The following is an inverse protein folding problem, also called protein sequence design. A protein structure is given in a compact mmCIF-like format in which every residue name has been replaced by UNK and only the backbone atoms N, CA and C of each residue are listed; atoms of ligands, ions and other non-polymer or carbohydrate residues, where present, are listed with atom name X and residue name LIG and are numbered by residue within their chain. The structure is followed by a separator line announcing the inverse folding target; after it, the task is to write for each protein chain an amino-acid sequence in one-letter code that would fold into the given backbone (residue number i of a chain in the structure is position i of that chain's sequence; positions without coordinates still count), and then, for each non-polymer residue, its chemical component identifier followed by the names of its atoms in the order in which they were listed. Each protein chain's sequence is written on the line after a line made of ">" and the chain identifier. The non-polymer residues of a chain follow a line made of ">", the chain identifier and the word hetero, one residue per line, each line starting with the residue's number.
data_IF_240105424869
#
_entry.id   IF_240105424869
#
_cell.length_a   1.000
_cell.length_b   1.000
_cell.length_c   1.000
_cell.angle_alpha   90.00
_cell.angle_beta   90.00
_cell.angle_gamma   90.00
#
_symmetry.space_group_name_H-M   'P 1'
#
loop_
_entity.id
_entity.type
_entity.pdbx_description
1 polymer ?
#
# COMPACT_ATOMS: atom_id res chain seq x y z
N UNK A 1 0.38 20.38 8.67
CA UNK A 1 0.77 19.91 7.55
C UNK A 1 1.80 19.01 7.27
N UNK A 2 1.77 17.55 7.49
CA UNK A 2 2.73 16.59 7.59
C UNK A 2 3.31 16.53 6.71
N UNK A 3 5.19 16.11 7.05
CA UNK A 3 6.27 16.29 5.71
C UNK A 3 6.93 15.33 5.72
N UNK A 4 7.19 14.32 4.86
CA UNK A 4 7.91 13.91 4.77
C UNK A 4 9.35 14.10 3.58
N UNK A 5 10.55 14.76 4.35
CA UNK A 5 11.42 14.70 4.17
C UNK A 5 11.23 16.48 3.24
N UNK A 6 11.20 16.74 2.68
CA UNK A 6 10.92 18.42 1.84
C UNK A 6 10.06 18.09 0.85
N UNK A 7 8.71 16.85 1.16
CA UNK A 7 7.29 16.01 0.50
C UNK A 7 6.35 17.15 1.30
N UNK A 8 6.07 18.04 1.30
CA UNK A 8 4.89 18.53 1.66
C UNK A 8 3.01 18.02 1.15
N UNK A 9 2.98 17.15 2.41
CA UNK A 9 1.59 16.49 2.67
C UNK A 9 0.31 17.58 2.55
N UNK A 10 -0.69 17.04 2.22
CA UNK A 10 -2.56 18.04 2.93
C UNK A 10 -2.20 17.61 4.50
N UNK A 11 -3.42 18.12 4.88
CA UNK A 11 -3.57 18.01 6.67
C UNK A 11 -3.67 16.43 6.81
N UNK A 12 -4.58 15.86 6.41
CA UNK A 12 -4.78 14.17 6.65
C UNK A 12 -4.24 13.62 5.41
N UNK A 13 -3.02 13.11 5.35
CA UNK A 13 -2.83 12.63 3.47
C UNK A 13 -3.00 11.54 3.64
N UNK A 14 -3.74 10.55 2.73
CA UNK A 14 -3.92 9.11 2.36
C UNK A 14 -3.04 8.84 1.61
N UNK A 15 -2.45 7.55 1.86
CA UNK A 15 -1.25 6.77 1.26
C UNK A 15 -1.97 5.57 0.81
N UNK A 16 -1.82 5.28 -0.46
CA UNK A 16 -1.75 3.97 -0.57
C UNK A 16 -0.68 2.57 -0.34
N UNK A 17 -1.38 1.35 0.48
CA UNK A 17 -0.24 0.72 0.65
C UNK A 17 0.53 -0.05 -0.10
N UNK A 18 1.62 -0.06 0.18
CA UNK A 18 2.19 -1.08 -1.25
C UNK A 18 1.56 -3.08 -0.54
N UNK A 19 1.25 -3.37 -1.80
CA UNK A 19 0.37 -4.82 -1.62
C UNK A 19 1.32 -5.69 -3.03
N UNK A 20 1.55 -6.18 -2.47
CA UNK A 20 2.08 -7.93 -3.64
C UNK A 20 1.31 -8.12 -4.41
N UNK A 21 1.21 -8.45 -6.21
CA UNK A 21 1.09 -8.18 -6.89
C UNK A 21 -0.72 -7.42 -7.29
N UNK A 22 -0.76 -6.42 -6.25
CA UNK A 22 -2.12 -5.21 -6.19
C UNK A 22 -1.38 -3.76 -6.28
N UNK A 23 -0.35 -3.74 -5.81
CA UNK A 23 -0.24 -1.45 -5.97
C UNK A 23 1.00 -1.59 -7.41
N UNK A 24 0.43 -2.62 -8.27
CA UNK A 24 1.80 -2.26 -9.74
C UNK A 24 1.41 -0.69 -10.21
N UNK A 25 2.21 -0.51 -11.09
CA UNK A 25 1.99 0.97 -11.80
C UNK A 25 0.80 1.36 -12.44
N UNK A 26 0.13 0.47 -12.79
CA UNK A 26 -1.27 0.41 -13.65
C UNK A 26 -2.29 0.93 -12.44
N UNK A 27 -2.29 -0.09 -11.18
CA UNK A 27 -3.27 0.72 -10.07
C UNK A 27 -2.48 1.82 -8.67
N UNK A 28 -1.39 1.78 -9.32
CA UNK A 28 -0.91 3.35 -8.20
C UNK A 28 -1.89 4.12 -9.21
N UNK A 29 -1.52 4.17 -10.58
CA UNK A 29 -2.27 5.43 -11.14
C UNK A 29 -3.54 5.54 -10.93
N UNK A 30 -4.33 4.52 -10.57
CA UNK A 30 -5.83 4.90 -10.71
C UNK A 30 -6.20 5.29 -9.42
N UNK A 31 -5.37 4.67 -8.54
CA UNK A 31 -5.56 4.98 -6.85
C UNK A 31 -5.03 6.50 -6.70
N UNK A 32 -3.92 6.81 -7.64
CA UNK A 32 -3.43 8.44 -7.33
C UNK A 32 -4.51 9.76 -8.12
N UNK A 33 -5.73 9.01 -9.65
CA UNK A 33 -5.79 9.60 -10.23
C UNK A 33 -7.54 10.22 -8.70
N UNK A 34 -7.69 8.79 -8.29
CA UNK A 34 -8.64 9.22 -7.00
C UNK A 34 -8.29 9.85 -5.76
N UNK A 35 -7.30 10.52 -5.81
CA UNK A 35 -6.62 11.15 -4.70
C UNK A 35 -5.57 10.57 -3.51
N UNK A 36 -5.14 9.46 -4.39
CA UNK A 36 -4.58 9.29 -3.18
C UNK A 36 -2.88 9.99 -3.26
N UNK A 37 -2.76 10.89 -1.96
CA UNK A 37 -1.35 11.53 -2.13
C UNK A 37 -0.34 11.42 -2.24
N UNK A 38 0.59 9.89 -1.57
CA UNK A 38 1.62 8.97 -1.78
C UNK A 38 0.85 7.51 -1.92
N UNK A 39 1.70 7.26 -3.05
CA UNK A 39 1.54 5.79 -3.41
C UNK A 39 3.36 5.13 -3.09
N UNK A 40 3.00 3.88 -3.04
CA UNK A 40 3.91 3.25 -2.53
C UNK A 40 3.68 1.82 -4.01
N UNK A 41 5.17 1.49 -4.58
CA UNK A 41 5.73 0.09 -4.87
C UNK A 41 5.35 -1.19 -4.23
N UNK A 42 4.81 -2.15 -4.83
CA UNK A 42 4.98 -3.58 -4.22
C UNK A 42 6.37 -3.71 -3.63
N UNK A 43 6.90 -4.47 -2.50
CA UNK A 43 7.77 -4.70 -1.88
C UNK A 43 8.54 -5.52 -2.60
N UNK A 44 9.83 -4.93 -2.81
CA UNK A 44 11.10 -5.61 -3.53
C UNK A 44 12.45 -6.01 -2.93
N UNK A 45 12.63 -7.46 -2.74
CA UNK A 45 13.62 -8.21 -2.27
C UNK A 45 14.74 -7.79 -2.65
N UNK A 46 16.15 -7.13 -1.60
CA UNK A 46 16.73 -6.59 -1.60
C UNK A 46 17.97 -7.84 -2.52
N UNK A 47 17.37 -8.98 -2.15
CA UNK A 47 18.61 -10.42 -2.56
C UNK A 47 17.85 -10.42 -4.14
N UNK A 48 16.73 -10.05 -4.67
CA UNK A 48 16.09 -10.05 -5.69
C UNK A 48 16.83 -9.47 -6.53
N UNK A 49 16.51 -7.74 -6.33
CA UNK A 49 17.47 -6.68 -7.03
C UNK A 49 19.00 -7.14 -7.32
N UNK A 50 19.87 -7.32 -6.38
CA UNK A 50 20.92 -7.42 -6.68
C UNK A 50 21.16 -8.34 -7.57
N UNK A 51 20.56 -9.47 -8.02
CA UNK A 51 20.80 -10.68 -9.01
C UNK A 51 20.22 -10.51 -9.84
N UNK A 52 19.31 -9.13 -10.43
CA UNK A 52 18.84 -8.44 -11.90
C UNK A 52 17.92 -9.77 -11.93
N UNK A 53 16.98 -10.19 -10.63
CA UNK A 53 16.00 -11.15 -11.24
C UNK A 53 14.43 -10.66 -11.44
N UNK A 54 14.02 -10.62 -12.58
CA UNK A 54 12.86 -10.06 -12.99
C UNK A 54 12.03 -9.70 -12.60
N UNK A 55 11.71 -10.48 -11.94
CA UNK A 55 10.23 -10.26 -10.86
C UNK A 55 10.43 -9.24 -10.11
N UNK A 56 11.70 -8.50 -9.76
CA UNK A 56 12.17 -7.53 -9.01
C UNK A 56 12.85 -6.05 -9.55
N UNK A 57 12.77 -6.60 -10.93
CA UNK A 57 13.37 -5.30 -11.70
C UNK A 57 12.12 -4.63 -11.81
N UNK A 58 11.15 -5.51 -12.31
CA UNK A 58 10.11 -4.64 -13.19
C UNK A 58 9.16 -3.79 -12.15
N UNK A 59 9.24 -3.68 -10.87
CA UNK A 59 8.65 -3.54 -9.30
C UNK A 59 9.46 -2.36 -9.43
N UNK A 60 10.40 -1.51 -10.08
CA UNK A 60 11.11 -0.94 -9.76
C UNK A 60 10.33 0.58 -11.22
N UNK A 61 9.58 0.01 -12.01
CA UNK A 61 8.67 0.81 -12.63
C UNK A 61 7.71 1.75 -11.65
N UNK A 62 8.21 3.26 -12.51
CA UNK A 62 7.40 4.31 -11.59
C UNK A 62 6.81 5.20 -13.00
N UNK A 63 5.73 5.53 -12.76
CA UNK A 63 5.54 6.33 -13.63
C UNK A 63 5.32 8.12 -13.15
N UNK A 64 5.09 9.43 -13.85
CA UNK A 64 6.01 10.42 -13.83
C UNK A 64 4.22 11.14 -12.88
N UNK A 65 3.58 10.76 -13.00
CA UNK A 65 1.87 11.20 -12.52
C UNK A 65 1.40 10.63 -11.63
N UNK A 66 2.34 9.44 -10.67
CA UNK A 66 1.95 8.96 -9.85
C UNK A 66 2.79 9.62 -8.47
N UNK A 67 3.62 10.61 -8.82
CA UNK A 67 4.39 11.51 -7.68
C UNK A 67 3.34 11.80 -6.70
N UNK A 68 3.76 12.46 -5.04
CA UNK A 68 5.37 11.36 -4.59
C UNK A 68 4.80 9.96 -4.51
N UNK A 69 5.97 8.97 -5.09
CA UNK A 69 5.85 7.73 -5.21
C UNK A 69 7.12 7.30 -4.39
N UNK A 70 6.95 5.92 -3.23
CA UNK A 70 8.02 5.54 -2.52
C UNK A 70 8.31 3.84 -3.55
N UNK A 71 9.52 4.17 -3.48
CA UNK A 71 10.08 2.34 -3.70
C UNK A 71 10.32 1.90 -2.03
N UNK A 72 9.40 0.55 -1.94
CA UNK A 72 9.89 -0.01 -0.83
C UNK A 72 10.52 -1.83 -1.41
N UNK A 73 11.68 -1.64 0.13
CA UNK A 73 12.53 -2.79 -0.38
C UNK A 73 12.25 -3.86 1.27
N UNK A 74 12.68 -4.72 0.93
CA UNK A 74 12.87 -5.17 2.27
C UNK A 74 14.00 -6.82 2.20
N UNK A 75 14.75 -6.72 3.21
CA UNK A 75 15.65 -7.58 3.67
C UNK A 75 16.39 -7.77 4.92
N UNK A 76 17.00 -8.28 5.51
CA UNK A 76 17.66 -8.78 6.43
C UNK A 76 19.30 -8.55 6.52
N UNK A 77 19.66 -8.85 5.52
CA UNK A 77 21.33 -8.49 5.44
C UNK A 77 22.01 -7.18 5.12
N UNK A 78 22.81 -6.41 5.90
CA UNK A 78 22.80 -5.53 5.47
C UNK A 78 23.59 -5.01 4.16
N UNK A 79 24.17 -5.79 3.39
CA UNK A 79 25.33 -5.73 1.90
C UNK A 79 24.05 -5.60 1.27
N UNK A 80 23.37 -6.50 1.70
CA UNK A 80 22.32 -6.20 0.03
C UNK A 80 21.35 -5.28 0.27
N UNK A 81 20.98 -4.81 1.54
CA UNK A 81 20.17 -3.53 1.06
C UNK A 81 20.73 -2.57 0.66
N UNK A 82 21.83 -2.15 1.49
CA UNK A 82 22.96 -1.35 0.92
C UNK A 82 23.02 -0.94 -0.75
N UNK A 83 23.18 -2.08 -1.29
CA UNK A 83 23.50 -2.20 -2.61
C UNK A 83 21.76 -1.85 -3.27
N UNK A 84 20.96 -2.60 -2.29
CA UNK A 84 19.45 -2.67 -3.32
C UNK A 84 18.81 -0.81 -3.26
N UNK A 85 19.55 -0.38 -2.39
CA UNK A 85 19.31 1.43 -2.24
C UNK A 85 20.03 2.19 -3.39
N UNK A 86 21.47 1.42 -3.25
CA UNK A 86 21.70 2.19 -4.81
C UNK A 86 21.11 1.72 -5.83
N UNK A 87 20.41 0.34 -6.35
CA UNK A 87 20.04 0.56 -7.43
C UNK A 87 18.21 1.07 -7.38
N UNK A 88 17.35 1.53 -6.26
CA UNK A 88 16.58 1.93 -5.92
C UNK A 88 16.38 3.34 -6.74
N UNK A 89 17.70 3.87 -6.53
CA UNK A 89 18.01 5.16 -6.44
C UNK A 89 17.71 5.83 -7.86
N UNK A 90 18.35 4.59 -8.74
CA UNK A 90 18.81 5.15 -10.29
C UNK A 90 17.22 4.85 -11.21
N UNK A 91 16.62 4.54 -10.22
CA UNK A 91 15.10 4.49 -10.40
C UNK A 91 14.22 6.32 -10.08
N UNK A 92 14.94 6.97 -9.81
CA UNK A 92 14.73 8.71 -9.13
C UNK A 92 13.60 8.27 -8.54
N UNK A 93 13.13 7.43 -7.71
CA UNK A 93 12.00 7.64 -6.41
C UNK A 93 11.61 9.32 -5.89
N UNK A 94 10.63 9.17 -5.11
CA UNK A 94 10.56 10.22 -4.23
C UNK A 94 11.02 9.92 -2.56
N UNK A 95 11.03 8.89 -2.52
CA UNK A 95 10.92 8.44 -0.84
C UNK A 95 11.38 7.11 -1.39
N UNK A 96 12.50 6.68 -0.42
CA UNK A 96 12.69 4.87 0.07
C UNK A 96 12.14 4.35 1.00
N UNK A 97 11.46 3.30 1.18
CA UNK A 97 10.29 2.47 2.40
C UNK A 97 10.99 1.57 2.61
N UNK A 98 11.14 1.41 3.97
CA UNK A 98 12.13 -0.12 4.52
C UNK A 98 10.58 -0.74 4.58
N UNK A 99 10.18 -2.04 4.42
CA UNK A 99 9.60 -3.06 4.42
C UNK A 99 9.69 -4.03 6.44
N UNK A 100 9.12 -3.33 7.34
CA UNK A 100 9.47 -4.17 8.21
C UNK A 100 8.01 -4.53 9.13
N UNK A 101 6.69 -4.94 8.31
CA UNK A 101 5.50 -4.99 8.11
C UNK A 101 4.80 -6.80 7.54
N UNK A 102 6.25 -7.09 6.68
CA UNK A 102 5.34 -8.45 5.39
C UNK A 102 5.56 -9.73 6.58
N UNK A 103 4.09 -9.81 6.91
CA UNK A 103 4.05 -11.67 7.75
C UNK A 103 4.54 -12.68 7.17
N UNK A 104 4.35 -12.49 5.84
CA UNK A 104 4.56 -13.97 4.98
C UNK A 104 5.62 -14.96 5.22
N UNK A 105 5.34 -16.13 5.58
CA UNK A 105 6.09 -16.97 5.81
C UNK A 105 7.78 -17.00 5.27
N UNK A 106 7.73 -17.14 4.45
CA UNK A 106 8.41 -16.72 2.87
C UNK A 106 9.48 -15.67 3.61
N UNK A 107 9.04 -14.59 3.71
CA UNK A 107 9.66 -13.18 4.08
C UNK A 107 10.46 -13.43 5.78
N UNK A 108 9.80 -13.63 6.46
CA UNK A 108 9.78 -14.06 7.56
C UNK A 108 11.15 -15.11 8.54
N UNK A 109 10.77 -16.08 8.00
CA UNK A 109 11.93 -16.93 8.10
C UNK A 109 13.25 -16.66 8.03
N UNK A 110 13.23 -15.21 7.10
CA UNK A 110 14.34 -15.05 6.46
C UNK A 110 15.03 -13.74 7.42
N UNK A 111 14.28 -13.73 8.52
CA UNK A 111 14.40 -12.86 9.41
C UNK A 111 14.10 -11.17 9.08
N UNK A 112 13.23 -11.04 7.54
CA UNK A 112 13.07 -10.11 6.85
C UNK A 112 11.55 -9.72 6.69
N UNK A 113 11.32 -8.48 6.29
CA UNK A 113 9.97 -8.20 6.98
C UNK A 113 9.30 -8.11 8.31
N UNK A 114 8.11 -8.46 8.84
CA UNK A 114 7.71 -8.16 10.00
C UNK A 114 9.02 -9.49 11.37
N UNK A 115 9.89 -10.39 10.53
CA UNK A 115 10.25 -11.22 11.05
C UNK A 115 11.83 -10.00 11.84
N UNK A 116 11.87 -9.15 11.71
CA UNK A 116 13.08 -8.15 11.81
C UNK A 116 12.21 -7.87 13.42
N UNK A 117 10.98 -7.98 13.68
CA UNK A 117 10.47 -7.51 14.58
C UNK A 117 11.23 -8.36 16.33
N UNK A 118 11.74 -9.04 16.21
CA UNK A 118 12.53 -10.63 17.02
C UNK A 118 13.81 -9.54 17.39
N UNK A 119 14.43 -9.16 16.39
CA UNK A 119 15.53 -8.50 16.50
C UNK A 119 15.71 -6.83 16.48
N UNK A 120 15.28 -5.84 17.50
CA UNK A 120 15.00 -4.26 17.05
C UNK A 120 16.45 -3.85 17.12
N UNK A 121 17.81 -4.47 17.82
CA UNK A 121 19.26 -3.92 17.28
C UNK A 121 19.10 -3.73 16.02
N UNK A 122 19.27 -5.11 15.00
CA UNK A 122 19.45 -5.22 14.10
C UNK A 122 18.60 -4.80 13.26
N UNK A 123 17.08 -4.37 13.45
CA UNK A 123 16.15 -3.25 12.95
C UNK A 123 16.59 -1.99 12.69
N UNK A 124 17.11 -1.39 14.23
CA UNK A 124 17.66 -0.43 14.17
C UNK A 124 18.64 0.12 12.84
N UNK A 125 19.89 -0.71 12.96
CA UNK A 125 21.49 -0.88 12.76
C UNK A 125 21.32 -0.54 11.15
N UNK A 126 19.98 -1.43 10.28
CA UNK A 126 20.31 -1.64 9.17
C UNK A 126 19.16 -0.30 8.69
N UNK A 127 18.11 0.51 9.29
CA UNK A 127 17.65 1.51 9.12
C UNK A 127 18.57 2.63 9.21
N UNK A 128 19.69 2.89 9.95
CA UNK A 128 20.79 3.54 10.66
C UNK A 128 21.47 3.93 9.17
N UNK A 129 21.90 2.92 8.93
CA UNK A 129 22.99 2.36 7.53
C UNK A 129 22.66 2.67 6.36
N UNK A 130 20.94 2.59 6.09
CA UNK A 130 20.13 2.95 4.94
C UNK A 130 19.97 4.05 4.99
N UNK A 131 19.84 4.93 6.05
CA UNK A 131 19.41 6.68 5.82
C UNK A 131 20.72 7.20 5.60
N UNK A 132 21.94 6.91 6.03
CA UNK A 132 23.43 7.70 6.00
C UNK A 132 23.87 7.17 4.44
N UNK A 133 23.14 6.10 3.86
CA UNK A 133 23.86 5.82 2.30
C UNK A 133 23.01 6.42 1.43
N UNK A 134 21.59 7.23 1.35
CA UNK A 134 20.58 7.82 0.33
C UNK A 134 20.39 9.47 0.77
N UNK A 135 19.89 10.47 -0.08
CA UNK A 135 19.82 11.65 0.33
C UNK A 135 18.34 11.79 0.18
N UNK A 136 17.62 10.73 -0.37
CA UNK A 136 16.27 10.63 -0.34
C UNK A 136 15.74 10.68 1.15
N UNK A 137 14.32 10.91 1.40
CA UNK A 137 13.58 10.94 2.30
C UNK A 137 14.09 8.74 2.49
N UNK A 138 14.22 8.03 3.85
CA UNK A 138 14.08 7.17 4.33
C UNK A 138 12.64 7.08 5.06
N UNK A 139 11.64 5.85 4.67
CA UNK A 139 10.43 5.77 6.03
C UNK A 139 10.26 4.43 6.18
N UNK A 140 9.54 4.23 7.25
CA UNK A 140 9.45 2.68 7.36
C UNK A 140 7.92 2.01 7.40
N UNK A 141 7.33 0.88 6.84
CA UNK A 141 6.53 0.29 7.40
C UNK A 141 6.28 -1.05 8.33
N UNK A 142 5.94 -1.10 9.14
CA UNK A 142 5.84 -2.03 9.96
C UNK A 142 4.67 -2.55 11.12
N UNK A 143 4.68 -3.15 12.05
CA UNK A 143 3.47 -3.37 12.73
C UNK A 143 3.63 -3.15 13.62
N UNK A 144 2.72 -3.74 15.05
CA UNK A 144 3.06 -3.37 16.74
C UNK A 144 4.15 -4.14 17.21
N UNK A 145 4.45 -5.21 16.98
CA UNK A 145 5.66 -6.46 17.27
C UNK A 145 5.22 -7.12 16.68
N UNK A 146 5.73 -8.20 17.48
CA UNK A 146 6.24 -9.75 16.45
C UNK A 146 4.71 -10.46 17.42
N UNK A 147 4.58 -10.67 18.23
CA UNK A 147 3.05 -11.05 19.18
C UNK A 147 2.11 -9.99 20.43
N UNK A 148 1.31 -10.42 20.86
CA UNK A 148 0.82 -9.68 21.78
C UNK A 148 1.61 -9.26 22.84
N UNK A 149 2.71 -10.65 23.41
CA UNK A 149 3.65 -10.07 24.61
C UNK A 149 5.11 -9.26 24.30
N UNK A 150 5.11 -8.62 22.77
CA UNK A 150 6.00 -8.45 22.52
C UNK A 150 5.98 -6.80 21.53
N UNK A 151 4.70 -6.62 22.16
CA UNK A 151 4.14 -5.26 21.64
C UNK A 151 5.11 -4.19 22.19
N UNK A 152 6.13 -3.35 21.08
CA UNK A 152 7.57 -2.57 21.47
C UNK A 152 7.17 -1.19 20.61
N UNK A 153 6.27 -1.19 19.90
CA UNK A 153 6.26 0.02 18.61
C UNK A 153 6.69 1.42 19.28
N UNK A 154 6.32 1.60 20.53
CA UNK A 154 6.44 3.02 21.07
C UNK A 154 8.53 3.36 21.07
N UNK A 155 8.94 2.32 21.92
CA UNK A 155 10.57 1.64 21.61
C UNK A 155 11.17 2.11 20.07
N UNK A 156 10.26 1.15 19.12
CA UNK A 156 10.74 1.20 17.76
C UNK A 156 10.53 2.14 17.24
N UNK A 157 9.78 2.88 17.43
CA UNK A 157 8.87 4.48 16.76
C UNK A 157 10.68 5.33 16.95
N UNK A 158 10.79 5.23 18.64
CA UNK A 158 11.84 6.31 18.79
C UNK A 158 12.90 6.10 18.05
N UNK A 159 13.26 4.83 18.72
CA UNK A 159 14.95 4.04 17.85
C UNK A 159 14.66 4.45 15.97
N UNK A 160 14.17 4.25 15.50
CA UNK A 160 13.97 4.48 14.24
C UNK A 160 14.01 6.03 13.55
N UNK A 161 13.27 6.93 14.36
CA UNK A 161 13.48 8.18 14.77
C UNK A 161 14.84 8.81 14.65
N UNK A 162 15.27 8.53 15.79
CA UNK A 162 16.97 9.00 16.48
C UNK A 162 17.42 8.35 15.18
N UNK A 163 17.40 7.33 14.46
CA UNK A 163 18.66 7.57 13.43
C UNK A 163 18.27 7.75 11.76
N UNK A 164 17.31 8.74 11.61
CA UNK A 164 16.83 9.63 10.80
C UNK A 164 15.57 9.22 9.66
N UNK A 165 15.18 8.26 9.91
CA UNK A 165 13.95 7.99 9.36
C UNK A 165 13.16 9.62 9.06
N UNK A 166 12.39 9.41 8.09
CA UNK A 166 11.19 10.68 7.75
C UNK A 166 9.81 10.59 7.94
N UNK A 167 9.10 9.36 8.51
CA UNK A 167 7.66 9.19 8.38
C UNK A 167 7.83 7.78 9.02
N UNK A 168 6.61 7.10 9.36
CA UNK A 168 6.39 5.62 9.81
C UNK A 168 5.18 5.24 9.27
N UNK A 169 4.75 4.43 9.09
CA UNK A 169 3.72 3.69 8.76
C UNK A 169 3.12 2.76 9.81
N UNK A 170 1.94 2.17 10.24
CA UNK A 170 1.91 1.44 11.40
C UNK A 170 0.62 0.45 10.98
N UNK A 171 0.43 -0.46 10.68
CA UNK A 171 -0.08 -1.36 10.58
C UNK A 171 -0.82 -2.16 12.22
N UNK A 172 -1.79 -1.56 12.80
CA UNK A 172 -2.81 -2.34 13.88
C UNK A 172 -2.58 -3.22 14.53
N UNK A 173 -1.94 -4.37 14.12
CA UNK A 173 -2.11 -5.71 14.64
C UNK A 173 -0.29 -6.37 14.49
N UNK A 174 -0.25 -7.42 15.41
CA UNK A 174 1.05 -8.02 15.69
C UNK A 174 1.26 -9.01 14.18
N UNK A 175 2.61 -9.41 13.82
CA UNK A 175 2.71 -9.99 13.17
C UNK A 175 1.86 -11.70 13.27
N UNK A 176 2.00 -12.19 14.27
CA UNK A 176 1.44 -13.22 14.77
C UNK A 176 -0.84 -13.30 13.87
N UNK A 177 -1.01 -12.24 14.15
CA UNK A 177 -2.68 -11.63 13.92
C UNK A 177 -3.04 -11.77 12.43
N UNK A 178 -1.71 -11.78 11.76
CA UNK A 178 -1.48 -11.49 10.38
C UNK A 178 -2.83 -10.73 9.83
N UNK A 179 -3.64 -10.93 9.63
CA UNK A 179 -5.08 -9.71 9.21
C UNK A 179 -6.32 -10.38 10.27
N UNK A 180 -6.00 -11.42 11.19
CA UNK A 180 -7.27 -11.57 11.97
C UNK A 180 -7.14 -10.94 12.98
N UNK A 181 -8.59 -10.23 13.82
CA UNK A 181 -9.37 -9.62 14.58
C UNK A 181 -9.05 -8.08 14.09
N UNK A 182 -9.08 -7.66 14.31
CA UNK A 182 -9.62 -6.13 14.79
C UNK A 182 -7.95 -5.39 14.47
N UNK A 183 -7.86 -4.16 13.93
CA UNK A 183 -6.68 -3.37 14.42
C UNK A 183 -6.54 -2.59 15.16
N UNK A 184 -5.86 -2.60 15.92
CA UNK A 184 -5.70 -1.76 17.39
C UNK A 184 -4.93 -0.50 17.18
N UNK A 185 -5.35 0.80 17.09
CA UNK A 185 -5.24 1.72 16.75
C UNK A 185 -4.40 2.99 18.16
N UNK A 186 -4.49 2.30 19.39
CA UNK A 186 -4.46 2.53 20.34
C UNK A 186 -2.31 2.70 20.55
N UNK A 187 -1.93 1.23 20.56
CA UNK A 187 -0.30 1.65 20.40
C UNK A 187 -0.05 2.65 19.62
N UNK A 188 -0.73 2.93 18.52
CA UNK A 188 0.20 3.76 17.29
C UNK A 188 -0.24 5.08 17.40
N UNK A 189 -1.48 5.50 18.43
CA UNK A 189 -1.73 6.42 19.20
C UNK A 189 -0.71 7.16 19.87
N UNK A 190 -0.37 6.26 21.21
CA UNK A 190 0.92 6.58 21.75
C UNK A 190 1.80 6.61 21.04
N UNK A 191 2.48 6.15 20.23
CA UNK A 191 3.70 6.54 19.14
C UNK A 191 3.17 8.39 18.94
N UNK A 192 1.97 8.52 18.49
CA UNK A 192 2.04 9.60 17.99
C UNK A 192 1.91 10.67 19.18
N UNK A 193 1.44 10.56 20.28
CA UNK A 193 1.13 11.47 21.57
C UNK A 193 2.70 10.94 22.58
N UNK A 194 3.71 11.10 21.99
CA UNK A 194 5.25 10.54 22.44
C UNK A 194 5.46 11.66 22.48
N UNK A 195 5.78 12.94 23.11
CA UNK A 195 6.85 14.13 23.33
C UNK A 195 8.23 14.16 22.61
N UNK A 196 8.56 12.57 22.41
CA UNK A 196 9.93 13.01 21.97
C UNK A 196 9.43 12.70 20.00
N UNK A 197 8.21 12.59 19.73
CA UNK A 197 8.43 12.11 18.24
C UNK A 197 7.86 13.07 17.56
N UNK A 198 8.71 13.57 16.72
CA UNK A 198 8.48 14.51 15.59
C UNK A 198 8.25 14.70 14.10
N UNK A 199 8.32 12.96 14.11
CA UNK A 199 8.08 12.61 12.94
C UNK A 199 6.25 12.52 12.25
N UNK A 200 5.97 12.10 11.11
CA UNK A 200 4.72 11.97 10.63
C UNK A 200 4.21 10.30 11.04
N UNK A 201 3.38 10.32 11.62
CA UNK A 201 2.80 9.11 12.28
C UNK A 201 1.66 8.29 11.22
N UNK A 202 1.67 7.48 10.40
CA UNK A 202 0.84 6.86 9.83
C UNK A 202 -0.16 5.90 10.08
N UNK A 203 -1.22 5.61 10.24
CA UNK A 203 -2.25 4.84 10.64
C UNK A 203 -2.13 3.61 9.73
N UNK A 204 -2.28 2.52 9.54
CA UNK A 204 -2.92 1.16 8.68
C UNK A 204 -3.61 0.04 9.19
N UNK A 205 -4.45 -0.37 9.01
CA UNK A 205 -5.41 -1.56 9.15
C UNK A 205 -6.71 -0.80 9.02
N UNK A 206 -7.26 -2.26 8.60
CA UNK A 206 -8.83 -2.11 8.65
C UNK A 206 -9.78 -0.18 8.99
N UNK A 207 -8.85 0.51 7.53
CA UNK A 207 -9.23 1.52 7.04
C UNK A 207 -9.78 1.24 5.93
N UNK A 208 -11.56 0.98 5.78
CA UNK A 208 -12.68 0.29 5.29
C UNK A 208 -13.80 1.15 4.93
N UNK A 209 -13.91 2.58 5.79
CA UNK A 209 -15.16 3.10 5.49
C UNK A 209 -14.19 4.96 5.84
N UNK A 210 -14.96 5.73 5.51
CA UNK A 210 -14.76 6.92 5.22
C UNK A 210 -14.62 7.49 7.31
N UNK A 211 -15.90 6.83 7.45
CA UNK A 211 -15.56 7.16 8.64
C UNK A 211 -14.34 6.60 10.17
N UNK A 212 -13.60 5.20 9.45
CA UNK A 212 -12.77 4.70 9.79
C UNK A 212 -11.55 5.80 9.99
N UNK A 213 -11.65 6.76 8.85
CA UNK A 213 -10.18 7.68 8.38
C UNK A 213 -10.34 9.10 9.29
N UNK A 214 -11.38 9.48 9.46
CA UNK A 214 -12.23 10.70 10.69
C UNK A 214 -11.95 9.66 11.83
N UNK A 215 -12.07 8.96 12.31
CA UNK A 215 -11.73 8.38 13.91
C UNK A 215 -10.38 8.18 14.13
N UNK A 216 -9.78 8.09 12.56
CA UNK A 216 -8.29 7.68 12.76
C UNK A 216 -7.33 9.30 12.83
N UNK A 217 -7.96 10.43 12.76
CA UNK A 217 -7.46 11.50 12.44
C UNK A 217 -8.08 12.66 14.40
N UNK A 218 -9.25 12.19 13.89
CA UNK A 218 -10.23 12.86 15.22
C UNK A 218 -9.87 11.90 17.08
N UNK A 219 -10.11 10.34 16.83
CA UNK A 219 -10.05 10.18 17.99
C UNK A 219 -8.58 9.78 18.66
N UNK A 220 -7.80 8.99 17.44
CA UNK A 220 -6.50 9.13 17.60
C UNK A 220 -5.27 9.46 17.31
N UNK A 221 -5.37 10.95 16.58
CA UNK A 221 -4.64 12.46 16.27
C UNK A 221 -3.86 11.55 15.53
N UNK A 222 -4.05 10.91 14.42
CA UNK A 222 -2.64 10.58 13.83
C UNK A 222 -3.19 11.51 12.55
N UNK A 223 -1.16 11.35 11.79
CA UNK A 223 -0.92 12.46 10.97
C UNK A 223 -1.45 11.87 9.64
N UNK A 224 -2.23 10.80 9.13
CA UNK A 224 -2.68 10.22 7.94
C UNK A 224 -2.97 8.84 8.31
N UNK A 225 -3.87 8.51 6.91
CA UNK A 225 -4.24 7.12 7.07
C UNK A 225 -3.16 6.27 5.42
N UNK A 226 -3.06 5.19 6.26
CA UNK A 226 -2.49 4.19 4.96
C UNK A 226 -3.33 3.36 4.80
N UNK A 227 -3.86 3.29 3.32
CA UNK A 227 -4.98 2.26 3.03
C UNK A 227 -4.66 1.19 1.94
N UNK A 228 -5.03 -0.16 2.39
CA UNK A 228 -4.48 -1.32 1.52
C UNK A 228 -5.74 -1.68 1.00
N UNK A 229 -6.36 -2.87 1.89
CA UNK A 229 -7.55 -3.62 1.16
C UNK A 229 -8.75 -2.97 0.60
N UNK A 230 -9.04 -2.24 1.21
CA UNK A 230 -10.11 -1.23 1.03
C UNK A 230 -10.24 -0.43 -0.74
N UNK A 231 -9.04 -0.43 -1.24
CA UNK A 231 -8.82 -0.03 -2.26
C UNK A 231 -8.54 -1.01 -3.45
N UNK A 232 -8.76 -1.90 -3.20
CA UNK A 232 -8.24 -3.33 -4.16
C UNK A 232 -9.43 -3.24 -5.18
N UNK A 233 -9.35 -3.28 -6.06
CA UNK A 233 -10.33 -3.13 -7.49
C UNK A 233 -11.47 -2.09 -7.20
N UNK A 234 -11.44 -0.87 -6.35
CA UNK A 234 -11.97 -0.11 -6.21
C UNK A 234 -11.08 1.41 -5.35
N UNK A 235 -10.64 1.99 -6.41
CA UNK A 235 -9.64 3.11 -6.60
C UNK A 235 -10.25 4.25 -6.00
N UNK A 236 -11.67 4.37 -6.06
CA UNK A 236 -12.41 5.25 -5.68
C UNK A 236 -12.60 6.05 -4.30
N UNK A 237 -12.21 4.66 -3.33
CA UNK A 237 -12.06 4.89 -1.82
C UNK A 237 -11.38 5.94 -1.50
N UNK A 238 -10.28 6.58 -2.01
CA UNK A 238 -9.13 7.82 -2.00
C UNK A 238 -10.45 9.39 -1.75
N UNK A 239 -11.27 8.95 -2.83
CA UNK A 239 -11.83 9.96 -3.35
C UNK A 239 -13.00 10.06 -1.89
N UNK A 240 -13.75 9.21 -2.07
CA UNK A 240 -14.74 9.15 -1.05
C UNK A 240 -14.32 9.70 0.36
N UNK A 241 -13.11 9.16 0.56
CA UNK A 241 -12.78 9.63 1.95
C UNK A 241 -12.37 11.08 2.40
N UNK A 242 -12.06 11.48 1.12
CA UNK A 242 -11.56 13.02 1.16
C UNK A 242 -12.66 14.16 0.85
N UNK A 243 -13.52 13.43 0.14
CA UNK A 243 -15.52 14.22 0.29
C UNK A 243 -15.95 14.04 1.67
N UNK A 244 -15.92 13.06 2.41
CA UNK A 244 -16.65 12.91 3.12
C UNK A 244 -15.95 13.80 4.66
N UNK A 245 -14.66 13.93 4.61
CA UNK A 245 -13.50 14.82 5.49
C UNK A 245 -14.05 16.22 5.30
N UNK A 246 -14.64 17.01 3.90
CA UNK A 246 -15.00 17.91 3.09
C UNK A 246 -16.49 18.42 3.42
N UNK A 247 -17.05 17.21 3.34
CA UNK A 247 -18.83 17.46 3.48
C UNK A 247 -19.17 17.02 4.87
N UNK A 248 -18.55 15.99 5.71
CA UNK A 248 -19.80 14.73 6.40
C UNK A 248 -20.65 14.17 5.77
N UNK A 249 -20.81 13.89 4.45
CA UNK A 249 -21.71 13.01 3.68
C UNK A 249 -20.83 12.08 2.69
N UNK A 250 -21.61 11.36 2.38
CA UNK A 250 -21.11 10.06 2.04
C UNK A 250 -21.03 10.50 0.50
N UNK A 251 -19.71 10.31 -0.84
CA UNK A 251 -20.10 10.24 -2.05
C UNK A 251 -20.79 9.49 -2.65
N UNK A 252 -21.25 9.53 -3.69
CA UNK A 252 -22.78 8.53 -4.95
C UNK A 252 -21.20 7.68 -4.95
N UNK A 253 -21.73 6.42 -5.05
CA UNK A 253 -20.74 5.18 -5.26
C UNK A 253 -20.71 5.35 -6.66
N UNK A 254 -19.52 5.37 -7.45
CA UNK A 254 -19.47 4.97 -9.06
C UNK A 254 -20.63 4.34 -10.02
N UNK A 255 -20.45 4.40 -11.01
CA UNK A 255 -21.97 4.15 -11.90
C UNK A 255 -21.12 2.77 -12.43
N UNK A 256 -22.06 2.03 -13.10
CA UNK A 256 -21.73 0.85 -13.82
C UNK A 256 -20.65 0.49 -14.85
N UNK A 257 -21.20 1.85 -15.62
CA UNK A 257 -20.44 2.61 -16.33
C UNK A 257 -18.59 3.03 -16.09
N UNK A 258 -18.33 3.67 -15.12
CA UNK A 258 -17.56 4.18 -14.38
C UNK A 258 -16.72 2.44 -13.81
N UNK A 259 -17.23 1.77 -13.42
CA UNK A 259 -16.52 0.81 -12.99
C UNK A 259 -16.14 -0.23 -14.06
N UNK A 260 -16.82 -0.43 -15.21
CA UNK A 260 -16.31 -0.98 -16.16
C UNK A 260 -15.27 -0.50 -17.08
N UNK A 261 -15.94 0.72 -17.01
CA UNK A 261 -14.61 1.75 -18.10
C UNK A 261 -13.33 1.81 -17.07
N UNK A 262 -13.07 1.77 -15.72
CA UNK A 262 -11.96 1.33 -14.56
C UNK A 262 -11.48 0.31 -14.92
N UNK A 263 -12.24 -0.86 -14.60
CA UNK A 263 -11.90 -2.33 -15.17
C UNK A 263 -11.10 -2.00 -16.47
N UNK A 264 -11.62 -1.96 -17.86
CA UNK A 264 -11.00 -1.76 -19.04
C UNK A 264 -9.69 -1.18 -18.72
N UNK A 265 -9.73 -0.27 -18.47
CA UNK A 265 -8.31 0.72 -18.54
C UNK A 265 -7.21 -0.13 -17.46
N UNK A 266 -7.77 -1.03 -16.19
CA UNK A 266 -6.82 -1.37 -15.58
C UNK A 266 -6.62 -2.21 -16.34
N UNK A 267 -6.85 -3.44 -16.67
CA UNK A 267 -6.75 -4.12 -17.43
C UNK A 267 -5.37 -4.20 -18.85
N UNK A 268 -5.94 -3.12 -19.52
CA UNK A 268 -5.30 -2.39 -20.75
C UNK A 268 -4.37 -2.32 -20.52
N UNK A 269 -4.15 -1.05 -19.19
CA UNK A 269 -2.69 -1.16 -18.50
C UNK A 269 -1.77 -2.09 -18.02
N UNK A 270 -2.38 -2.54 -17.81
CA UNK A 270 -1.67 -3.84 -17.36
C UNK A 270 -0.96 -4.97 -18.19
N UNK A 271 -1.75 -5.26 -19.02
CA UNK A 271 -1.37 -5.84 -20.96
C UNK A 271 0.01 -4.94 -20.77
N UNK A 272 0.03 -3.48 -21.05
CA UNK A 272 1.03 -2.84 -21.64
C UNK A 272 2.20 -3.23 -20.51
N UNK A 273 1.84 -2.95 -19.39
CA UNK A 273 3.19 -2.99 -18.75
C UNK A 273 3.80 -4.22 -19.00
N UNK A 274 3.28 -5.44 -18.68
CA UNK A 274 3.76 -6.94 -18.26
C UNK A 274 3.39 -8.14 -19.23
N UNK A 275 2.68 -7.82 -20.31
CA UNK A 275 2.04 -8.36 -21.41
C UNK A 275 0.92 -9.23 -20.83
N UNK A 276 0.21 -9.68 -21.81
CA UNK A 276 -1.04 -9.95 -21.69
C UNK A 276 -1.37 -10.76 -20.76
N UNK A 277 -0.55 -12.16 -20.60
CA UNK A 277 -0.56 -13.43 -19.79
C UNK A 277 -0.40 -12.79 -18.24
N UNK A 278 0.54 -12.23 -17.67
CA UNK A 278 0.80 -11.62 -16.19
C UNK A 278 -0.05 -10.67 -16.28
N UNK A 279 -0.92 -9.96 -17.26
CA UNK A 279 -1.61 -8.92 -17.03
C UNK A 279 -3.21 -9.23 -16.44
N UNK A 280 -3.47 -10.30 -17.23
CA UNK A 280 -4.64 -11.10 -17.32
C UNK A 280 -4.83 -11.12 -15.71
N UNK A 281 -4.00 -12.25 -15.64
CA UNK A 281 -4.01 -13.25 -13.97
C UNK A 281 -3.76 -12.27 -13.15
N UNK A 282 -3.31 -10.75 -12.96
CA UNK A 282 -2.97 -10.64 -12.20
C UNK A 282 -4.26 -9.45 -11.35
N UNK A 283 -4.76 -9.42 -12.57
CA UNK A 283 -6.03 -8.12 -12.44
C UNK A 283 -7.34 -8.70 -12.10
N UNK A 284 -6.95 -9.98 -11.89
CA UNK A 284 -8.25 -10.91 -11.52
C UNK A 284 -8.70 -10.55 -10.02
N UNK A 285 -7.74 -10.34 -9.30
CA UNK A 285 -7.75 -9.88 -8.19
C UNK A 285 -8.52 -8.52 -7.29
N UNK A 286 -8.65 -7.94 -8.45
CA UNK A 286 -9.59 -6.74 -8.57
C UNK A 286 -10.98 -6.33 -8.92
N UNK A 287 -11.44 -7.80 -9.78
CA UNK A 287 -12.83 -7.82 -10.70
C UNK A 287 -13.84 -7.99 -9.43
N UNK A 288 -13.35 -8.96 -8.51
CA UNK A 288 -14.73 -8.98 -7.31
C UNK A 288 -14.67 -7.90 -6.71
N UNK A 289 -14.12 -7.00 -6.53
CA UNK A 289 -14.40 -5.46 -5.86
C UNK A 289 -14.85 -4.19 -7.07
N UNK A 290 -14.60 -4.40 -7.96
CA UNK A 290 -15.19 -3.46 -8.93
C UNK A 290 -16.74 -3.88 -9.35
N UNK A 291 -16.78 -4.94 -8.82
CA UNK A 291 -18.59 -5.50 -9.11
C UNK A 291 -18.66 -6.07 -8.07
N UNK A 292 -18.63 -5.52 -7.05
CA UNK A 292 -19.07 -5.95 -5.73
C UNK A 292 -20.59 -5.26 -5.23
N UNK A 293 -21.43 -6.09 -4.93
CA UNK A 293 -22.97 -5.76 -4.76
C UNK A 293 -23.80 -6.16 -5.72
N UNK A 294 -23.15 -6.54 -7.01
CA UNK A 294 -24.22 -6.67 -8.02
C UNK A 294 -25.05 -8.21 -8.11
N UNK A 295 -26.24 -8.26 -7.66
CA UNK A 295 -27.19 -9.83 -7.83
C UNK A 295 -26.81 -10.81 -8.41
N UNK A 296 -26.56 -11.90 -8.53
CA UNK A 296 -26.56 -13.28 -9.69
C UNK A 296 -25.20 -12.74 -10.77
N UNK A 297 -24.18 -11.56 -9.84
CA UNK A 297 -22.80 -11.64 -10.26
C UNK A 297 -21.89 -13.01 -10.66
N UNK A 298 -22.03 -13.65 -9.95
CA UNK A 298 -21.30 -15.26 -10.17
C UNK A 298 -20.76 -15.70 -11.65
N UNK A 299 -21.75 -15.68 -12.13
CA UNK A 299 -21.62 -15.93 -13.79
C UNK A 299 -19.95 -15.10 -14.60
N UNK A 300 -20.50 -14.03 -14.71
CA UNK A 300 -19.37 -13.03 -15.17
C UNK A 300 -18.03 -12.69 -14.59
N UNK A 301 -18.48 -12.85 -13.22
CA UNK A 301 -17.38 -12.82 -12.22
C UNK A 301 -16.27 -14.11 -12.55
N UNK A 302 -16.82 -15.43 -12.66
CA UNK A 302 -15.82 -16.56 -13.09
C UNK A 302 -15.40 -16.61 -14.42
N UNK A 303 -16.00 -16.19 -15.73
CA UNK A 303 -15.66 -15.19 -17.03
C UNK A 303 -14.42 -14.91 -16.33
N UNK A 304 -14.42 -13.64 -16.03
CA UNK A 304 -13.41 -12.61 -15.78
C UNK A 304 -12.14 -13.46 -15.06
N UNK A 305 -12.09 -14.08 -14.06
CA UNK A 305 -11.26 -14.65 -13.05
C UNK A 305 -10.28 -16.04 -13.06
N UNK A 306 -11.46 -16.86 -14.47
CA UNK A 306 -10.80 -18.41 -14.92
C UNK A 306 -10.35 -18.17 -16.27
N UNK A 307 -10.52 -17.16 -17.45
CA UNK A 307 -10.26 -16.95 -18.63
C UNK A 307 -8.56 -16.71 -18.45
N UNK A 308 -7.69 -16.92 -19.78
CA UNK A 308 -6.17 -16.59 -19.56
C UNK A 308 -6.42 -16.14 -20.58
N UNK A 309 -7.08 -15.19 -21.50
CA UNK A 309 -7.15 -15.28 -22.78
C UNK A 309 -7.62 -13.64 -22.22
N UNK A 310 -7.21 -12.58 -22.88
CA UNK A 310 -7.68 -10.83 -22.56
C UNK A 310 -9.07 -10.45 -23.24
N UNK A 311 -9.41 -10.92 -24.18
CA UNK A 311 -10.57 -10.93 -25.23
C UNK A 311 -11.36 -11.20 -24.62
N UNK A 312 -11.27 -12.48 -23.72
CA UNK A 312 -13.26 -12.88 -23.13
C UNK A 312 -13.15 -12.24 -22.06
N UNK A 313 -11.80 -11.91 -21.23
CA UNK A 313 -12.57 -10.17 -20.22
C UNK A 313 -12.89 -9.17 -20.38
N UNK A 314 -12.19 -8.85 -21.51
CA UNK A 314 -13.12 -7.39 -22.12
C UNK A 314 -14.41 -8.01 -22.63
N UNK A 315 -14.76 -9.24 -23.77
CA UNK A 315 -15.83 -9.38 -23.71
C UNK A 315 -16.86 -9.57 -22.59
N UNK A 316 -16.03 -10.02 -21.52
CA UNK A 316 -17.79 -10.61 -20.09
C UNK A 316 -17.76 -8.50 -19.27
N UNK A 317 -16.78 -8.05 -19.95
CA UNK A 317 -17.04 -6.51 -19.93
C UNK A 317 -18.02 -5.92 -20.24
N UNK A 318 -18.24 -6.15 -21.92
CA UNK A 318 -19.13 -5.90 -22.72
C UNK A 318 -20.48 -6.11 -21.80
N UNK A 319 -20.56 -7.56 -21.71
CA UNK A 319 -21.77 -8.19 -21.03
C UNK A 319 -21.99 -7.55 -20.05
N UNK A 320 -21.15 -7.04 -19.01
CA UNK A 320 -21.96 -6.55 -18.20
C UNK A 320 -22.20 -5.28 -18.09
N UNK A 321 -21.80 -4.59 -18.41
CA UNK A 321 -22.04 -3.00 -19.43
C UNK A 321 -23.76 -3.01 -19.99
N UNK A 322 -23.69 -4.01 -20.98
CA UNK A 322 -25.03 -4.07 -21.76
C UNK A 322 -25.98 -4.58 -20.33
N UNK A 323 -25.90 -5.87 -19.42
CA UNK A 323 -26.95 -6.50 -18.62
C UNK A 323 -27.27 -5.30 -17.36
N UNK A 324 -26.34 -4.67 -17.31
CA UNK A 324 -26.21 -4.06 -15.57
C UNK A 324 -26.33 -2.86 -15.68
N UNK A 325 -25.96 -2.13 -16.66
CA UNK A 325 -25.79 -0.22 -17.10
C UNK A 325 -26.21 0.29 -15.87
N UNK A 326 -27.89 -0.13 -16.21
CA UNK A 326 -29.02 0.81 -15.45
C UNK A 326 -28.75 0.17 -14.05
N UNK A 327 -27.83 -0.57 -13.29
CA UNK A 327 -28.01 -1.05 -12.02
C UNK A 327 -27.86 0.12 -11.15
N UNK A 328 -28.35 0.32 -9.80
CA UNK A 328 -27.64 1.58 -9.12
C UNK A 328 -27.08 0.62 -7.81
N UNK A 329 -25.75 1.16 -7.99
CA UNK A 329 -25.33 0.80 -6.15
C UNK A 329 -26.01 2.08 -5.04
N UNK A 330 -26.03 0.72 -3.95
CA UNK A 330 -25.86 1.46 -2.78
C UNK A 330 -25.09 2.21 -1.83
#
# INVERSE_FOLDING_TARGET
>A
MPKIGNIELPDFPLLLAPMEDVSDPPFRKLCKEQGADVVYTEFISSEGLIRDAAKSVIKLDIYEKERPVGIQIFGAELDSMLQAVDIVEKSNPDIIDINFGCPVKKVVCKNAGAGILRDIPLMVKLTEEIVKRTKLPVTVKTRLGWDNNSIKIVEVAERLQDVGIQAISIHGRTRVQMYKGEADWKPIAEVKNNQRMHIPVFGNGDVDTPEAAVKMRDEFGLDGAMIGRASIGYPWFFNEVKYYFKTGEHLAPPSMQERVDAARRHLQMAIDWKGEKLGVFETRRHYTNYFKGIPHFKEYRMKMVTSDDAADVFDAFDEVEEKFGDFQFA
#
